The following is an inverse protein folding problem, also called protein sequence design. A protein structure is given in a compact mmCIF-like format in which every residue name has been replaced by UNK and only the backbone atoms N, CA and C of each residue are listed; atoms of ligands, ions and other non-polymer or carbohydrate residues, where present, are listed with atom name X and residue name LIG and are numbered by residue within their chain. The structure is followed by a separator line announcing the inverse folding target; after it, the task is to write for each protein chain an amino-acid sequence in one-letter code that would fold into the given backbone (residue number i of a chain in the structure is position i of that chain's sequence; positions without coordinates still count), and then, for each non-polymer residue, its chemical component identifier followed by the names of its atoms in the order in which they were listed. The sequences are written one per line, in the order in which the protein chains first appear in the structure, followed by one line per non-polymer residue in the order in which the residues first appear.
data_IF_707551828168
#
_entry.id   IF_707551828168
#
_cell.length_a   1.000
_cell.length_b   1.000
_cell.length_c   1.000
_cell.angle_alpha   90.00
_cell.angle_beta   90.00
_cell.angle_gamma   90.00
#
_symmetry.space_group_name_H-M   'P 1'
#
loop_
_entity.id
_entity.type
_entity.pdbx_description
1 polymer ?
#
# COMPACT_ATOMS: atom_id res chain seq x y z
N UNK A 1 -5.20 10.77 -35.71
CA UNK A 1 -5.70 10.88 -34.53
C UNK A 1 -4.69 11.17 -33.52
N UNK A 2 -4.61 12.19 -32.96
CA UNK A 2 -3.74 13.00 -31.84
C UNK A 2 -3.64 12.37 -30.69
N UNK A 3 -2.44 11.66 -30.45
CA UNK A 3 -2.02 11.17 -29.09
C UNK A 3 -2.04 11.82 -28.11
N UNK A 4 -3.44 12.19 -27.20
CA UNK A 4 -3.32 12.97 -25.81
C UNK A 4 -2.08 12.25 -24.71
N UNK A 5 -1.16 13.30 -24.85
CA UNK A 5 0.13 12.79 -24.03
C UNK A 5 -0.81 13.18 -22.53
N UNK A 6 -0.79 12.25 -21.95
CA UNK A 6 -1.56 12.37 -20.55
C UNK A 6 -0.27 12.62 -19.41
N UNK A 7 -0.26 14.04 -19.16
CA UNK A 7 0.54 14.34 -18.11
C UNK A 7 0.90 12.93 -16.94
N UNK A 8 1.90 13.68 -16.06
CA UNK A 8 2.18 12.50 -15.17
C UNK A 8 0.87 12.56 -13.65
N UNK A 9 0.65 13.70 -13.67
CA UNK A 9 -0.60 14.08 -12.94
C UNK A 9 -1.99 14.00 -13.70
N UNK A 10 -2.39 13.65 -14.78
CA UNK A 10 -3.30 13.32 -15.17
C UNK A 10 -3.36 11.84 -14.97
N UNK A 11 -1.92 10.74 -15.04
CA UNK A 11 -1.97 9.88 -14.87
C UNK A 11 -2.58 9.17 -13.60
N UNK A 12 -1.56 10.19 -12.92
CA UNK A 12 -2.01 9.56 -11.42
C UNK A 12 -3.09 9.50 -10.38
N UNK A 13 -4.03 10.54 -10.97
CA UNK A 13 -5.03 11.07 -10.34
C UNK A 13 -6.53 10.06 -11.62
N UNK A 14 -5.96 9.20 -12.81
CA UNK A 14 -6.49 8.45 -12.81
C UNK A 14 -6.52 7.31 -12.77
N UNK A 15 -5.52 6.40 -12.21
CA UNK A 15 -4.99 5.27 -11.77
C UNK A 15 -4.49 5.20 -10.34
N UNK A 16 -4.94 6.01 -9.24
CA UNK A 16 -4.73 6.09 -8.36
C UNK A 16 -6.15 6.55 -7.44
N UNK A 17 -6.03 7.74 -7.29
CA UNK A 17 -7.11 8.94 -6.91
C UNK A 17 -8.54 8.37 -7.35
N UNK A 18 -8.71 8.46 -8.37
CA UNK A 18 -10.47 7.79 -9.20
C UNK A 18 -10.43 6.69 -8.80
N UNK A 19 -9.48 5.64 -8.90
CA UNK A 19 -9.39 4.60 -8.33
C UNK A 19 -9.77 4.13 -6.86
N UNK A 20 -9.40 4.80 -5.66
CA UNK A 20 -9.93 4.84 -4.71
C UNK A 20 -10.89 5.02 -4.38
N UNK A 21 -11.79 6.54 -4.91
CA UNK A 21 -13.11 6.93 -5.12
C UNK A 21 -14.49 6.04 -5.74
N UNK A 22 -13.94 5.64 -6.79
CA UNK A 22 -14.97 5.08 -7.80
C UNK A 22 -14.36 3.88 -7.87
N UNK A 23 -13.46 3.25 -8.02
CA UNK A 23 -13.05 2.06 -8.20
C UNK A 23 -12.68 2.25 -9.50
N UNK A 24 -12.29 0.39 -10.20
CA UNK A 24 -11.19 0.07 -11.64
C UNK A 24 -11.69 -0.97 -11.79
N UNK A 25 -11.67 -1.07 -12.78
CA UNK A 25 -11.81 -2.25 -13.21
C UNK A 25 -11.40 -3.71 -12.99
N UNK A 26 -11.02 -3.99 -12.06
CA UNK A 26 -10.32 -4.93 -10.84
C UNK A 26 -9.87 -4.78 -9.81
N UNK A 27 -10.15 -3.68 -9.39
CA UNK A 27 -10.49 -2.88 -7.84
C UNK A 27 -11.17 -1.87 -7.52
N UNK A 28 -12.34 -2.47 -6.43
CA UNK A 28 -13.42 -1.70 -5.72
C UNK A 28 -12.84 -0.82 -5.28
N UNK A 29 -13.58 0.45 -5.45
CA UNK A 29 -13.55 1.66 -4.72
C UNK A 29 -13.39 1.77 -3.43
N UNK A 30 -12.42 2.58 -2.62
CA UNK A 30 -12.72 2.29 -0.90
C UNK A 30 -13.77 2.83 -0.23
N UNK A 31 -14.57 2.14 0.40
CA UNK A 31 -16.00 1.94 0.95
C UNK A 31 -15.48 2.00 2.57
N UNK A 32 -15.69 3.11 3.23
CA UNK A 32 -15.36 3.68 4.62
C UNK A 32 -16.12 2.57 5.21
N UNK A 33 -17.37 2.36 4.93
CA UNK A 33 -18.67 1.35 5.50
C UNK A 33 -18.12 0.19 5.87
N UNK A 34 -17.42 -0.26 5.46
CA UNK A 34 -16.77 -1.60 5.54
C UNK A 34 -15.65 -2.01 6.86
N UNK A 35 -15.02 -0.58 6.48
CA UNK A 35 -13.35 -0.68 7.47
C UNK A 35 -13.43 0.49 8.51
N UNK A 36 -14.00 1.28 8.21
CA UNK A 36 -14.17 2.39 9.20
C UNK A 36 -14.02 1.86 10.89
N UNK A 37 -13.43 1.98 11.56
CA UNK A 37 -13.14 1.26 13.13
C UNK A 37 -12.16 1.97 13.92
N UNK A 38 -12.32 2.16 15.06
CA UNK A 38 -11.49 2.98 16.06
C UNK A 38 -10.10 2.57 16.40
N UNK A 39 -10.06 1.09 15.42
CA UNK A 39 -8.59 0.70 15.61
C UNK A 39 -7.81 1.02 14.47
N UNK A 40 -8.51 1.13 13.17
CA UNK A 40 -7.61 1.01 11.47
C UNK A 40 -6.82 1.22 11.58
N UNK A 41 -5.83 1.17 10.75
CA UNK A 41 -3.97 1.07 10.65
C UNK A 41 -4.63 1.11 8.95
N UNK A 42 -3.46 1.68 8.69
CA UNK A 42 -3.04 2.18 6.83
C UNK A 42 -1.79 1.91 6.88
N UNK A 43 -1.02 1.45 5.82
CA UNK A 43 0.04 0.99 5.26
C UNK A 43 0.69 1.86 4.26
N UNK A 44 1.60 2.67 3.60
CA UNK A 44 2.23 3.38 2.61
C UNK A 44 3.25 2.95 2.75
N UNK A 45 3.28 2.15 1.52
CA UNK A 45 4.76 1.37 1.17
C UNK A 45 4.80 2.03 -0.08
N UNK A 46 6.09 2.72 0.02
CA UNK A 46 7.11 3.38 -0.94
C UNK A 46 8.32 2.94 -1.04
N UNK A 47 8.80 2.89 -2.31
CA UNK A 47 10.47 2.80 -3.22
C UNK A 47 11.34 3.67 -1.92
N UNK A 48 12.38 3.31 -1.53
CA UNK A 48 13.47 4.05 -1.05
C UNK A 48 13.88 4.91 -2.22
N UNK A 49 13.80 4.51 -3.55
CA UNK A 49 14.34 5.33 -5.13
C UNK A 49 13.66 5.43 -5.78
N UNK A 50 13.28 6.69 -6.07
CA UNK A 50 11.99 7.00 -7.66
C UNK A 50 13.02 6.69 -8.92
N UNK A 51 12.43 6.30 -9.87
CA UNK A 51 13.27 6.33 -11.51
C UNK A 51 13.51 7.43 -11.39
N UNK A 52 13.00 8.47 -10.94
CA UNK A 52 13.14 10.14 -11.42
C UNK A 52 14.55 10.80 -10.74
N UNK A 53 15.10 9.87 -9.14
CA UNK A 53 15.98 10.71 -8.56
C UNK A 53 17.08 11.02 -9.19
N UNK A 54 17.67 12.63 -9.11
CA UNK A 54 18.22 12.73 -10.08
C UNK A 54 19.45 13.28 -9.06
N UNK A 55 19.63 13.45 -7.59
CA UNK A 55 20.18 13.64 -6.75
C UNK A 55 19.76 13.44 -5.22
N UNK A 56 20.80 13.16 -4.15
CA UNK A 56 20.05 12.97 -2.44
C UNK A 56 19.43 13.46 -2.06
N UNK A 57 18.89 14.51 -2.56
CA UNK A 57 17.45 15.30 -2.24
C UNK A 57 16.31 15.15 -2.96
N UNK A 58 16.18 14.48 -4.10
CA UNK A 58 14.76 13.60 -4.68
C UNK A 58 14.25 13.13 -3.59
N UNK A 59 13.24 13.18 -3.44
CA UNK A 59 12.72 12.61 -2.10
C UNK A 59 11.23 11.57 -3.00
N UNK A 60 11.53 11.49 -4.33
CA UNK A 60 10.48 10.73 -5.29
C UNK A 60 9.02 11.53 -5.36
N UNK A 61 8.47 10.47 -5.05
CA UNK A 61 6.81 11.21 -4.85
C UNK A 61 6.51 11.99 -4.08
N UNK A 62 6.81 12.72 -2.73
CA UNK A 62 6.46 13.04 -1.47
C UNK A 62 4.95 13.68 -1.75
N UNK A 63 4.45 14.78 -2.74
CA UNK A 63 3.30 15.03 -3.01
C UNK A 63 2.46 14.26 -3.03
N UNK A 64 2.45 13.75 -4.30
CA UNK A 64 1.61 12.26 -4.25
C UNK A 64 1.37 11.10 -3.41
N UNK A 65 2.10 10.82 -2.55
CA UNK A 65 1.78 10.26 -1.08
C UNK A 65 1.57 10.98 -0.13
N UNK A 66 1.89 11.89 -0.19
CA UNK A 66 0.32 13.40 0.99
C UNK A 66 -0.68 13.80 0.01
N UNK A 67 -1.17 13.07 -1.23
CA UNK A 67 -2.26 13.23 -2.01
C UNK A 67 -3.32 12.13 -1.65
N UNK A 68 -2.45 10.62 -1.17
CA UNK A 68 -2.83 9.55 -1.01
C UNK A 68 -3.77 9.65 -0.12
N UNK A 69 -2.86 10.25 1.07
CA UNK A 69 -3.43 10.12 2.74
C UNK A 69 -4.20 11.08 2.53
N UNK A 70 -4.36 12.26 1.52
CA UNK A 70 -5.37 13.34 2.16
C UNK A 70 -6.76 12.71 1.39
N UNK A 71 -6.49 12.21 0.32
CA UNK A 71 -7.52 11.53 -0.19
C UNK A 71 -8.56 10.24 0.33
N UNK A 72 -7.49 9.22 1.11
CA UNK A 72 -7.67 8.28 1.61
C UNK A 72 -8.77 8.79 3.07
N UNK A 73 -8.05 10.00 4.15
CA UNK A 73 -8.64 10.27 4.45
C UNK A 73 -9.78 11.14 4.90
N UNK A 74 -10.13 11.37 3.53
CA UNK A 74 -11.08 12.31 2.99
C UNK A 74 -12.54 11.46 2.96
N UNK A 75 -12.48 9.81 2.39
CA UNK A 75 -12.91 8.57 2.03
C UNK A 75 -13.32 7.94 3.74
N UNK A 76 -12.47 7.52 4.42
CA UNK A 76 -12.56 7.07 6.26
C UNK A 76 -12.04 8.18 6.96
N UNK A 77 -12.58 9.07 7.55
CA UNK A 77 -12.26 10.27 8.25
C UNK A 77 -11.56 9.43 9.57
N UNK A 78 -11.38 8.60 10.00
CA UNK A 78 -10.14 7.96 11.30
C UNK A 78 -9.30 8.21 10.55
N UNK A 79 -8.62 7.85 9.65
CA UNK A 79 -7.43 7.92 8.58
C UNK A 79 -7.04 9.41 8.44
N UNK A 80 -7.64 10.69 8.91
CA UNK A 80 -6.75 11.65 9.05
C UNK A 80 -5.63 12.01 10.09
N UNK A 81 -5.92 10.84 11.22
CA UNK A 81 -5.31 10.72 12.16
C UNK A 81 -3.61 10.10 11.66
N UNK A 82 -2.74 10.83 11.22
CA UNK A 82 -1.51 11.17 11.04
C UNK A 82 -0.54 9.45 12.01
N UNK A 83 -1.10 9.25 13.20
CA UNK A 83 -0.76 8.19 13.96
C UNK A 83 -1.36 6.80 13.61
N UNK A 84 -2.36 7.28 13.01
CA UNK A 84 -2.35 5.59 12.66
C UNK A 84 -1.66 5.07 10.88
N UNK A 85 -0.67 6.23 10.49
CA UNK A 85 -0.35 5.83 9.33
C UNK A 85 1.14 5.26 9.18
N UNK A 86 1.61 3.98 9.03
CA UNK A 86 2.73 3.90 9.04
C UNK A 86 3.20 3.32 7.46
N UNK A 87 4.51 4.48 7.18
CA UNK A 87 5.43 4.17 6.19
C UNK A 87 6.06 3.44 6.27
N UNK A 88 6.17 2.63 5.00
CA UNK A 88 7.23 0.87 4.95
C UNK A 88 8.09 1.66 3.61
N UNK A 89 9.37 1.84 3.97
CA UNK A 89 10.27 2.46 3.06
C UNK A 89 10.39 0.85 2.23
N UNK A 90 10.65 0.14 0.94
CA UNK A 90 11.58 -0.68 0.48
C UNK A 90 12.51 -0.88 -0.41
N UNK A 91 13.08 -1.76 -0.93
CA UNK A 91 13.74 -1.40 -1.95
C UNK A 91 13.39 -2.53 -3.22
N UNK A 92 13.13 -1.47 -4.06
CA UNK A 92 12.87 -2.28 -5.75
C UNK A 92 13.84 -3.44 -6.03
N UNK A 93 13.66 -4.47 -6.41
CA UNK A 93 14.11 -5.75 -6.94
C UNK A 93 14.72 -5.11 -8.68
N UNK A 94 15.85 -5.22 -8.02
CA UNK A 94 16.42 -4.87 -9.97
C UNK A 94 17.23 -5.88 -10.62
N UNK A 95 17.96 -5.74 -11.44
CA UNK A 95 19.17 -6.30 -12.20
C UNK A 95 18.31 -7.03 -13.45
N UNK A 96 18.87 -8.15 -13.90
CA UNK A 96 18.57 -9.03 -15.13
C UNK A 96 17.86 -10.61 -14.94
N UNK A 97 17.77 -10.34 -13.49
CA UNK A 97 16.97 -11.81 -12.80
C UNK A 97 16.21 -10.78 -12.03
N UNK A 98 15.52 -9.58 -12.25
CA UNK A 98 14.47 -9.42 -10.89
C UNK A 98 12.77 -9.87 -11.75
N UNK A 99 13.04 -10.20 -12.88
CA UNK A 99 11.90 -11.22 -13.13
C UNK A 99 11.57 -12.30 -12.36
N UNK A 100 12.99 -13.03 -12.57
CA UNK A 100 12.80 -14.57 -11.76
C UNK A 100 12.50 -14.66 -10.42
N UNK A 101 12.96 -13.54 -9.92
CA UNK A 101 12.95 -13.11 -8.33
C UNK A 101 11.27 -12.85 -8.21
N UNK A 102 10.47 -11.72 -8.52
CA UNK A 102 9.35 -11.16 -8.65
C UNK A 102 8.48 -12.77 -8.66
N UNK A 103 8.93 -13.38 -9.72
CA UNK A 103 8.27 -14.70 -10.00
C UNK A 103 8.26 -15.82 -9.68
N UNK A 104 9.16 -15.90 -8.82
CA UNK A 104 9.47 -17.04 -7.92
C UNK A 104 8.02 -17.07 -6.64
N UNK A 105 7.86 -18.48 -6.36
CA UNK A 105 6.90 -18.66 -5.57
C UNK A 105 7.53 -18.75 -4.51
N UNK A 106 8.97 -18.91 -4.08
CA UNK A 106 9.27 -19.50 -2.51
C UNK A 106 10.06 -17.99 -2.10
N UNK A 107 10.07 -17.10 -2.97
CA UNK A 107 10.64 -15.71 -2.68
C UNK A 107 9.73 -14.71 -2.22
N UNK A 108 10.33 -13.88 -1.19
CA UNK A 108 8.96 -12.59 -0.70
C UNK A 108 9.47 -11.34 -1.60
N UNK A 109 10.80 -11.14 -1.99
CA UNK A 109 11.34 -9.87 -2.24
C UNK A 109 10.24 -9.13 -3.51
N UNK A 110 9.70 -7.81 -3.24
CA UNK A 110 8.82 -7.27 -4.07
C UNK A 110 7.76 -7.29 -3.86
N UNK A 111 7.55 -7.89 -2.89
CA UNK A 111 5.92 -8.68 -2.62
C UNK A 111 5.24 -8.31 -1.16
N UNK A 112 4.05 -8.15 -0.67
CA UNK A 112 3.33 -7.82 0.58
C UNK A 112 2.73 -8.80 0.52
N UNK A 113 2.57 -9.45 1.61
CA UNK A 113 1.89 -10.33 2.36
C UNK A 113 1.11 -10.09 3.24
N UNK A 114 -0.25 -10.37 3.07
CA UNK A 114 -0.98 -9.84 4.44
C UNK A 114 -1.71 -11.36 4.59
N UNK A 115 -1.67 -11.47 6.11
CA UNK A 115 -2.57 -12.40 6.68
C UNK A 115 -3.61 -12.31 7.47
N UNK A 116 -4.50 -13.28 7.58
CA UNK A 116 -5.86 -12.90 8.22
C UNK A 116 -6.24 -14.65 8.86
N UNK A 117 -6.37 -14.22 9.97
CA UNK A 117 -6.34 -15.97 10.70
C UNK A 117 -7.17 -16.13 11.85
N UNK A 118 -8.70 -15.61 11.27
CA UNK A 118 -9.91 -15.49 12.63
C UNK A 118 -9.68 -16.76 13.53
N UNK A 119 -9.07 -17.97 13.26
CA UNK A 119 -9.16 -19.01 14.55
C UNK A 119 -7.51 -19.38 14.35
N UNK A 120 -6.89 -18.68 15.19
CA UNK A 120 -5.27 -18.81 15.27
C UNK A 120 -4.22 -19.54 16.03
N UNK A 121 -5.39 -20.30 17.08
CA UNK A 121 -5.27 -20.62 17.92
C UNK A 121 -6.21 -22.00 18.60
N UNK A 122 -5.63 -23.01 18.84
CA UNK A 122 -6.64 -24.09 19.52
C UNK A 122 -6.86 -23.26 21.16
N UNK A 123 -8.00 -23.01 21.44
CA UNK A 123 -8.37 -22.68 22.97
C UNK A 123 -9.14 -21.95 23.12
N UNK A 124 -10.43 -22.09 24.22
CA UNK A 124 -11.67 -21.55 24.64
C UNK A 124 -12.11 -20.00 23.68
N UNK A 125 -10.81 -19.09 24.11
CA UNK A 125 -10.96 -17.66 23.62
C UNK A 125 -10.28 -17.28 22.00
N UNK A 126 -10.33 -18.20 21.14
CA UNK A 126 -9.55 -18.40 19.92
C UNK A 126 -9.76 -17.07 19.31
N UNK A 127 -8.66 -16.55 19.22
CA UNK A 127 -8.46 -15.12 18.91
C UNK A 127 -8.01 -14.98 17.67
N UNK A 128 -8.71 -13.92 16.98
CA UNK A 128 -8.14 -13.24 15.66
C UNK A 128 -6.48 -13.16 15.66
N UNK A 129 -5.69 -13.52 14.97
CA UNK A 129 -4.42 -12.35 13.96
C UNK A 129 -4.77 -11.94 12.77
N UNK A 130 -4.05 -10.89 12.72
CA UNK A 130 -3.60 -10.18 11.45
C UNK A 130 -2.19 -9.53 11.64
N UNK A 131 -1.63 -10.17 10.55
CA UNK A 131 -0.09 -9.91 10.02
C UNK A 131 0.50 -9.54 8.38
N UNK A 132 1.13 -8.44 8.91
CA UNK A 132 1.62 -8.25 7.41
C UNK A 132 3.18 -8.41 7.43
N UNK A 133 3.17 -8.81 6.24
CA UNK A 133 4.92 -8.77 5.53
C UNK A 133 5.23 -8.16 4.33
N UNK A 134 6.23 -7.04 4.37
CA UNK A 134 6.77 -6.34 3.21
C UNK A 134 8.23 -6.90 2.70
N UNK A 135 8.51 -7.77 1.78
CA UNK A 135 9.65 -8.32 1.40
C UNK A 135 9.60 -9.25 2.35
N UNK A 136 10.91 -9.25 2.79
CA UNK A 136 11.57 -10.52 4.10
C UNK A 136 10.90 -9.78 5.38
N UNK A 137 10.00 -8.40 5.78
CA UNK A 137 10.05 -8.49 7.17
C UNK A 137 8.65 -7.80 7.42
N UNK A 138 8.25 -8.29 8.68
CA UNK A 138 7.13 -8.24 9.21
C UNK A 138 7.03 -7.12 10.07
N UNK A 139 6.21 -6.07 9.16
CA UNK A 139 5.74 -4.84 10.07
C UNK A 139 4.76 -4.70 11.00
N UNK A 140 3.77 -6.10 10.80
CA UNK A 140 2.80 -5.61 11.74
C UNK A 140 2.47 -6.85 11.88
N UNK A 141 2.25 -7.14 13.33
CA UNK A 141 1.62 -8.73 13.89
C UNK A 141 0.49 -8.15 14.99
N UNK A 142 -1.24 -8.49 15.25
CA UNK A 142 -1.98 -8.30 15.95
C UNK A 142 -2.31 -9.07 16.15
N UNK A 143 -3.40 -9.30 17.57
CA UNK A 143 -3.79 -11.14 18.15
C UNK A 143 -4.58 -10.40 19.12
N UNK A 144 -6.02 -10.64 18.76
CA UNK A 144 -7.11 -10.02 20.05
C UNK A 144 -8.52 -11.10 19.93
#
# INVERSE_FOLDING_TARGET
MTKKIKTTEAMFQNTVLDVLKDGGHYHPKLEAALIEDDNIKAYLIVPNQSWRQTGPSDTGYPDMWKLIRTTVGSIVPTLQDEARWKTIVYAPVEGKNAKDILNSPYRSEGKIIFKHDPEHAPGADKPHMSALWVEEKQVHLDTW
#
